data_IF_472533233818
#
_entry.id   IF_472533233818
#
_cell.length_a   1.000
_cell.length_b   1.000
_cell.length_c   1.000
_cell.angle_alpha   90.00
_cell.angle_beta   90.00
_cell.angle_gamma   90.00
#
_symmetry.space_group_name_H-M   'P 1'
#
loop_
_entity.id
_entity.type
_entity.pdbx_description
1 polymer ?
#
# COMPACT_ATOMS: atom_id res chain seq x y z
N UNK A 1 12.29 1.61 -7.61
CA UNK A 1 11.21 1.25 -7.33
C UNK A 1 10.60 0.94 -8.27
N UNK A 2 9.81 -0.46 -7.93
CA UNK A 2 10.04 -2.00 -8.76
C UNK A 2 8.28 -1.21 -9.35
N UNK A 3 7.35 -0.82 -10.47
CA UNK A 3 6.14 -0.46 -10.86
C UNK A 3 5.44 -1.67 -10.37
N UNK A 4 3.93 -1.55 -10.26
CA UNK A 4 3.06 -2.29 -10.37
C UNK A 4 2.22 -2.26 -11.85
N UNK A 5 2.06 -3.66 -12.06
CA UNK A 5 1.34 -3.46 -13.14
C UNK A 5 0.12 -4.57 -13.40
N UNK A 6 -0.69 -4.79 -13.75
CA UNK A 6 -1.74 -5.60 -14.17
C UNK A 6 -1.03 -7.40 -14.22
N UNK A 7 -1.23 -7.91 -13.32
CA UNK A 7 -0.56 -9.42 -12.68
C UNK A 7 0.15 -9.24 -11.48
N UNK A 8 0.68 -8.01 -11.25
CA UNK A 8 1.28 -8.26 -9.42
C UNK A 8 0.07 -8.21 -8.59
N UNK A 9 0.60 -8.53 -7.47
CA UNK A 9 -0.15 -8.24 -6.21
C UNK A 9 0.13 -6.66 -5.59
N UNK A 10 -0.58 -5.89 -5.04
CA UNK A 10 0.05 -4.83 -4.32
C UNK A 10 -0.95 -5.12 -2.64
N UNK A 11 -0.05 -4.51 -1.93
CA UNK A 11 -1.13 -4.26 -0.54
C UNK A 11 -2.09 -2.60 -0.84
N UNK A 12 -3.19 -3.08 -0.56
CA UNK A 12 -3.75 -1.46 -0.60
C UNK A 12 -4.34 -0.85 0.55
N UNK A 13 -4.51 0.73 0.63
CA UNK A 13 -4.34 1.36 2.44
C UNK A 13 -5.15 0.89 3.17
N UNK A 14 -5.94 -0.38 2.78
CA UNK A 14 -6.89 -1.52 3.81
C UNK A 14 -6.15 -2.24 4.68
N UNK A 15 -4.57 -2.45 3.80
CA UNK A 15 -3.83 -4.13 3.98
C UNK A 15 -4.22 -4.97 3.42
N UNK A 16 -5.17 -4.91 2.14
CA UNK A 16 -5.90 -6.02 1.77
C UNK A 16 -4.59 -6.08 0.48
N UNK A 17 -4.60 -7.82 0.59
CA UNK A 17 -3.41 -8.25 -0.89
C UNK A 17 -4.92 -8.25 -2.17
N UNK A 18 -4.18 -7.74 -3.09
CA UNK A 18 -5.18 -7.40 -4.11
C UNK A 18 -4.08 -7.78 -5.40
N UNK A 19 -4.99 -8.08 -6.60
CA UNK A 19 -4.43 -8.40 -8.09
C UNK A 19 -4.71 -7.34 -8.65
N UNK A 20 -3.58 -6.89 -9.53
CA UNK A 20 -3.81 -5.70 -9.81
C UNK A 20 -4.40 -6.10 -11.84
N UNK A 21 -5.60 -4.78 -11.98
CA UNK A 21 -5.99 -5.10 -12.93
C UNK A 21 -5.79 -4.01 -14.02
N UNK A 22 -5.45 -3.11 -13.51
CA UNK A 22 -5.15 -2.01 -13.89
C UNK A 22 -4.56 -0.45 -12.98
N UNK A 23 -3.31 0.16 -14.04
CA UNK A 23 -2.76 0.66 -13.49
C UNK A 23 -2.24 2.02 -14.67
N UNK A 24 -2.19 2.91 -14.52
CA UNK A 24 -2.28 4.32 -15.33
C UNK A 24 -1.08 4.98 -14.36
N UNK A 25 -0.50 5.12 -13.73
CA UNK A 25 0.94 5.64 -13.12
C UNK A 25 0.26 6.81 -12.12
N UNK A 26 -1.17 7.37 -11.95
CA UNK A 26 -1.69 7.85 -10.67
C UNK A 26 -2.54 6.83 -10.01
N UNK A 27 -3.69 5.83 -10.63
CA UNK A 27 -5.03 5.36 -9.86
C UNK A 27 -4.38 3.52 -10.13
N UNK A 28 -4.56 2.88 -9.52
CA UNK A 28 -4.32 1.46 -9.70
C UNK A 28 -5.63 0.65 -8.99
N UNK A 29 -6.29 0.18 -9.78
CA UNK A 29 -7.29 -0.82 -9.51
C UNK A 29 -6.76 -2.56 -9.38
N UNK A 30 -7.84 -3.13 -8.72
CA UNK A 30 -7.71 -4.27 -8.91
C UNK A 30 -9.45 -5.52 -7.93
N UNK A 31 -8.60 -6.36 -8.04
CA UNK A 31 -9.53 -7.42 -7.44
C UNK A 31 -9.01 -7.78 -5.48
N UNK A 32 -9.52 -7.88 -4.66
CA UNK A 32 -9.35 -8.14 -3.58
C UNK A 32 -9.37 -9.84 -3.56
N UNK A 33 -7.98 -10.31 -2.80
CA UNK A 33 -7.46 -11.95 -2.84
C UNK A 33 -8.48 -12.33 -1.90
N UNK A 34 -8.93 -11.82 -0.80
CA UNK A 34 -9.91 -11.56 0.49
C UNK A 34 -11.08 -12.57 0.41
N UNK A 35 -11.80 -11.41 -0.31
CA UNK A 35 -13.35 -11.50 -0.50
C UNK A 35 -14.01 -11.51 -2.08
N UNK A 36 -12.98 -11.28 -2.80
CA UNK A 36 -13.00 -10.71 -4.65
C UNK A 36 -14.01 -9.83 -4.71
N UNK A 37 -13.74 -8.54 -3.64
CA UNK A 37 -14.51 -7.27 -3.72
C UNK A 37 -13.86 -6.37 -4.98
N UNK A 38 -14.38 -5.36 -6.06
CA UNK A 38 -13.97 -4.84 -7.03
C UNK A 38 -14.28 -3.65 -7.33
N UNK A 39 -14.58 -2.74 -7.79
CA UNK A 39 -12.90 -2.72 -8.22
C UNK A 39 -11.96 -1.77 -6.17
N UNK A 40 -11.28 -2.65 -5.92
CA UNK A 40 -10.23 -1.82 -5.11
C UNK A 40 -9.46 -0.76 -5.45
N UNK A 41 -9.89 0.12 -5.98
CA UNK A 41 -8.95 1.53 -6.16
C UNK A 41 -8.13 2.07 -5.64
N UNK A 42 -7.13 2.69 -5.64
CA UNK A 42 -6.36 3.37 -4.66
C UNK A 42 -5.28 4.64 -5.92
N UNK A 43 -5.13 5.38 -5.16
CA UNK A 43 -4.12 6.22 -5.52
C UNK A 43 -2.72 5.82 -5.19
N UNK A 44 -2.13 5.84 -6.39
CA UNK A 44 0.12 5.27 -6.17
C UNK A 44 0.11 6.41 -5.17
N UNK A 45 0.17 7.65 -5.40
CA UNK A 45 0.94 8.85 -5.08
C UNK A 45 0.15 8.93 -3.42
N UNK A 46 -0.93 8.51 -2.92
CA UNK A 46 -1.79 8.91 -1.65
C UNK A 46 -2.44 7.99 -1.00
N UNK A 47 -2.30 6.11 -1.34
CA UNK A 47 -2.63 5.26 -1.04
C UNK A 47 -1.84 4.42 0.05
N UNK A 48 -0.39 5.10 -0.07
CA UNK A 48 0.96 3.98 0.08
C UNK A 48 1.01 2.38 -0.16
N UNK A 49 0.45 2.33 -1.75
CA UNK A 49 0.09 0.80 -1.85
C UNK A 49 1.50 0.64 -2.01
N UNK A 50 2.28 -0.97 -1.78
CA UNK A 50 2.96 -1.79 -1.87
C UNK A 50 3.40 -2.81 -2.50
N UNK A 51 4.36 -3.10 -3.54
CA UNK A 51 3.79 -4.56 -4.18
C UNK A 51 4.24 -5.39 -3.01
N UNK A 52 3.00 -6.38 -3.42
CA UNK A 52 3.27 -7.79 -2.39
C UNK A 52 4.23 -8.66 -3.59
N UNK A 53 5.04 -9.64 -2.56
CA UNK A 53 5.54 -11.09 -3.30
C UNK A 53 4.32 -11.72 -3.06
N UNK A 54 4.81 -13.24 -3.67
CA UNK A 54 3.72 -14.00 -2.92
C UNK A 54 4.75 -14.70 -1.61
N UNK A 55 5.72 -14.80 -0.89
CA UNK A 55 6.14 -15.13 -0.05
C UNK A 55 5.18 -13.87 1.14
N UNK A 56 5.07 -12.50 0.93
CA UNK A 56 4.31 -11.83 1.39
C UNK A 56 2.78 -12.48 2.07
N UNK A 57 2.68 -12.51 1.05
CA UNK A 57 0.94 -13.44 0.55
C UNK A 57 0.92 -14.76 1.60
N UNK A 58 1.73 -15.20 1.30
CA UNK A 58 2.21 -16.44 2.41
C UNK A 58 2.20 -16.05 3.93
N UNK A 59 3.13 -15.36 4.15
CA UNK A 59 3.03 -15.13 5.22
C UNK A 59 2.21 -14.42 5.90
N UNK A 60 0.87 -13.88 5.17
CA UNK A 60 0.06 -12.98 5.87
C UNK A 60 -0.85 -14.01 5.91
N UNK A 61 -1.05 -14.83 4.90
CA UNK A 61 -2.02 -16.28 5.19
C UNK A 61 -1.45 -16.89 6.42
N UNK A 62 -0.19 -17.13 7.03
CA UNK A 62 -0.35 -18.05 7.69
C UNK A 62 -0.40 -17.41 8.85
N UNK A 63 -0.38 -15.92 9.24
CA UNK A 63 -0.27 -15.52 10.57
C UNK A 63 -0.86 -14.05 10.15
N UNK A 64 -2.25 -13.55 10.16
CA UNK A 64 -2.47 -12.61 9.45
C UNK A 64 -2.31 -11.35 10.58
N UNK A 65 -2.72 -11.41 12.15
CA UNK A 65 -2.15 -10.62 13.31
C UNK A 65 -0.70 -10.06 13.27
N UNK A 66 -0.14 -11.18 13.14
CA UNK A 66 1.55 -10.53 12.90
C UNK A 66 1.97 -9.59 11.62
N UNK A 67 1.42 -10.28 10.59
CA UNK A 67 1.43 -9.23 9.39
C UNK A 67 0.44 -7.75 9.44
N UNK A 68 -0.64 -7.88 10.00
CA UNK A 68 -0.85 -6.54 10.05
C UNK A 68 -0.43 -5.30 10.87
N UNK A 69 -0.01 -6.11 12.23
CA UNK A 69 0.99 -5.56 12.73
C UNK A 69 2.28 -5.10 12.64
N UNK A 70 2.96 -5.77 12.08
CA UNK A 70 4.12 -5.27 11.14
C UNK A 70 4.43 -4.27 10.03
N UNK A 71 3.10 -4.11 9.21
CA UNK A 71 2.59 -3.55 8.33
C UNK A 71 2.41 -2.01 8.68
N UNK A 72 1.57 -2.19 9.97
CA UNK A 72 1.22 -0.52 10.60
C UNK A 72 2.09 0.30 10.91
N UNK A 73 3.08 -0.35 12.08
CA UNK A 73 4.46 -0.05 12.21
C UNK A 73 5.27 0.33 10.89
N UNK A 74 5.40 -0.51 10.01
CA UNK A 74 5.62 0.01 9.00
C UNK A 74 5.49 1.07 8.02
N UNK A 75 3.84 1.66 8.23
CA UNK A 75 3.18 2.42 7.55
C UNK A 75 3.71 3.62 8.59
N UNK A 76 3.42 3.91 9.77
CA UNK A 76 3.28 4.62 10.89
C UNK A 76 5.06 5.12 10.97
N UNK A 77 6.39 4.26 10.45
CA UNK A 77 7.33 5.04 10.22
C UNK A 77 7.49 5.73 9.32
N UNK A 78 7.20 5.36 7.86
CA UNK A 78 7.48 6.06 6.81
C UNK A 78 6.21 7.23 7.12
N UNK A 79 5.17 7.62 7.71
CA UNK A 79 4.28 8.48 8.17
C UNK A 79 5.09 9.55 9.20
N UNK A 80 6.06 9.75 9.46
CA UNK A 80 6.71 10.69 10.58
C UNK A 80 7.22 11.47 9.10
N UNK A 81 6.42 12.70 9.91
CA UNK A 81 7.52 14.23 8.85
C UNK A 81 9.18 14.14 9.23
N UNK A 82 9.72 13.87 8.11
CA UNK A 82 11.13 14.14 8.39
C UNK A 82 11.27 15.73 9.16
N UNK A 83 12.17 15.70 9.96
CA UNK A 83 12.51 17.21 10.75
C UNK A 83 12.67 18.24 9.66
N UNK A 84 13.03 18.04 8.29
CA UNK A 84 13.62 19.49 7.46
C UNK A 84 12.10 19.71 7.27
N UNK A 85 11.14 18.75 7.14
CA UNK A 85 9.84 19.53 5.55
C UNK A 85 9.08 19.81 6.97
N UNK A 86 9.12 19.56 8.05
CA UNK A 86 8.25 19.95 8.77
C UNK A 86 8.62 21.72 9.54
N UNK A 87 9.47 22.36 8.84
CA UNK A 87 10.21 23.53 9.08
C UNK A 87 9.89 24.43 7.79
N UNK A 88 9.38 24.05 6.76
CA UNK A 88 8.54 24.87 5.67
C UNK A 88 7.34 25.76 5.89
N UNK A 89 6.25 24.96 6.62
CA UNK A 89 5.24 25.73 6.89
C UNK A 89 4.91 27.00 7.68
N UNK A 90 6.59 27.59 8.56
CA UNK A 90 6.07 28.61 9.46
C UNK A 90 6.98 29.75 9.27
N UNK A 91 6.79 30.08 7.61
CA UNK A 91 7.05 31.66 7.18
C UNK A 91 6.35 31.98 6.35
N UNK A 92 4.98 32.18 6.65
CA UNK A 92 4.18 33.92 6.21
C UNK A 92 3.81 34.66 7.12
N UNK A 93 4.78 35.86 7.27
CA UNK A 93 4.06 36.75 8.11
C UNK A 93 4.24 38.00 6.47
#
# INVERSE_FOLDING_TARGET
MTSISPGDIYEDCAFHPVLCTFNDGDQILGISLIDASMPRACSIGFCAVVKLSIEDVIAARTDWPAYLARRKAEYDEQSIPQPDEARVEQRAD
#
